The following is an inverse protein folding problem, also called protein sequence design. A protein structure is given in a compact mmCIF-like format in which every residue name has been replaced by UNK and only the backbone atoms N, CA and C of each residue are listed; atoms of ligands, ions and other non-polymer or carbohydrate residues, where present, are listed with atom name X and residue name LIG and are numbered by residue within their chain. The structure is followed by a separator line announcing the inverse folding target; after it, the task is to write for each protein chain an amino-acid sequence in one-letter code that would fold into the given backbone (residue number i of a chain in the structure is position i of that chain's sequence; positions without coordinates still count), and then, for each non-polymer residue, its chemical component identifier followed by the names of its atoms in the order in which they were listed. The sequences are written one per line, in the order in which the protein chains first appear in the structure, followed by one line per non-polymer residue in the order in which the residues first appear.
data_IF_975730148576
#
_entry.id   IF_975730148576
#
_cell.length_a   1.000
_cell.length_b   1.000
_cell.length_c   1.000
_cell.angle_alpha   90.00
_cell.angle_beta   90.00
_cell.angle_gamma   90.00
#
_symmetry.space_group_name_H-M   'P 1'
#
loop_
_entity.id
_entity.type
_entity.pdbx_description
1 polymer ?
#
# COMPACT_ATOMS: atom_id res chain seq x y z
N UNK A 1 -18.68 -16.79 11.02
CA UNK A 1 -17.78 -17.77 12.04
C UNK A 1 -16.80 -16.59 12.32
N UNK A 2 -16.25 -17.00 13.72
CA UNK A 2 -15.27 -16.03 14.24
C UNK A 2 -14.26 -17.25 14.47
N UNK A 3 -12.61 -17.08 14.51
CA UNK A 3 -12.06 -18.26 15.07
C UNK A 3 -10.69 -17.54 16.07
N UNK A 4 -10.44 -17.95 16.85
CA UNK A 4 -9.44 -17.54 17.85
C UNK A 4 -8.27 -18.49 18.01
N UNK A 5 -8.35 -19.45 17.36
CA UNK A 5 -7.08 -20.55 17.75
C UNK A 5 -6.67 -20.97 15.85
N UNK A 6 -5.38 -21.47 16.02
CA UNK A 6 -5.56 -22.23 14.30
C UNK A 6 -6.12 -23.71 14.52
N UNK A 7 -6.57 -24.39 15.90
CA UNK A 7 -6.91 -25.36 15.73
C UNK A 7 -8.85 -25.71 15.63
N UNK A 8 -9.18 -24.52 15.48
CA UNK A 8 -10.22 -24.28 14.93
C UNK A 8 -10.20 -24.02 13.04
N UNK A 9 -9.43 -24.30 12.23
CA UNK A 9 -9.07 -23.87 11.07
C UNK A 9 -8.71 -25.16 10.23
N UNK A 10 -9.37 -24.88 9.10
CA UNK A 10 -8.99 -26.01 8.35
C UNK A 10 -7.77 -25.88 7.54
N UNK A 11 -6.54 -26.73 7.11
CA UNK A 11 -5.60 -26.62 6.01
C UNK A 11 -5.76 -25.51 5.39
N UNK A 12 -6.47 -25.26 4.64
CA UNK A 12 -6.62 -24.22 3.09
C UNK A 12 -7.05 -22.86 4.14
N UNK A 13 -7.46 -22.59 4.69
CA UNK A 13 -7.74 -21.55 5.45
C UNK A 13 -6.46 -20.75 6.16
N UNK A 14 -5.86 -21.87 7.02
CA UNK A 14 -4.30 -21.73 7.71
C UNK A 14 -3.41 -21.85 6.37
N UNK A 15 -3.14 -22.15 5.45
CA UNK A 15 -2.69 -22.13 4.73
C UNK A 15 -2.53 -20.31 3.85
N UNK A 16 -3.82 -20.26 3.87
CA UNK A 16 -3.91 -18.98 3.16
C UNK A 16 -3.48 -17.80 4.11
N UNK A 17 -4.03 -17.65 5.35
CA UNK A 17 -3.32 -16.80 6.22
C UNK A 17 -2.01 -16.50 6.08
N UNK A 18 -0.98 -17.92 6.35
CA UNK A 18 0.46 -17.77 6.09
C UNK A 18 0.77 -17.00 4.82
N UNK A 19 0.23 -17.55 3.78
CA UNK A 19 0.58 -16.60 2.71
C UNK A 19 0.78 -15.22 2.59
N UNK A 20 -0.60 -14.58 3.71
CA UNK A 20 -0.68 -13.05 3.17
C UNK A 20 0.03 -12.69 4.90
N UNK A 21 0.36 -13.09 5.80
CA UNK A 21 0.90 -12.42 6.88
C UNK A 21 2.21 -12.53 6.42
N UNK A 22 2.88 -13.55 5.92
CA UNK A 22 5.04 -13.69 5.13
C UNK A 22 4.16 -12.47 3.51
N UNK A 23 3.01 -12.06 2.92
CA UNK A 23 2.81 -11.00 2.55
C UNK A 23 3.21 -9.57 2.90
N UNK A 24 2.51 -9.51 4.19
CA UNK A 24 2.20 -8.36 5.01
C UNK A 24 3.99 -7.86 5.29
N UNK A 25 4.17 -8.90 6.12
CA UNK A 25 5.59 -8.85 6.35
C UNK A 25 6.76 -8.32 5.43
N UNK A 26 6.82 -8.98 4.35
CA UNK A 26 7.54 -8.34 3.27
C UNK A 26 7.25 -7.18 2.92
N UNK A 27 5.80 -6.76 3.06
CA UNK A 27 4.82 -5.03 2.52
C UNK A 27 6.10 -4.09 3.51
N UNK A 28 6.04 -4.63 4.70
CA UNK A 28 6.20 -3.82 5.85
C UNK A 28 7.47 -3.48 5.48
N UNK A 29 8.61 -4.87 5.55
CA UNK A 29 10.42 -4.72 5.64
C UNK A 29 10.66 -3.52 4.09
N UNK A 30 9.57 -4.03 3.47
CA UNK A 30 9.67 -3.30 2.00
C UNK A 30 9.55 -1.60 2.20
N UNK A 31 8.87 -1.31 2.92
CA UNK A 31 7.75 0.04 3.04
C UNK A 31 9.37 0.63 3.59
N UNK A 32 10.04 0.08 4.97
CA UNK A 32 10.99 0.55 5.97
C UNK A 32 12.15 0.52 4.77
N UNK A 33 12.54 0.16 4.19
CA UNK A 33 13.72 -0.29 3.64
C UNK A 33 13.64 0.73 2.24
N UNK A 34 12.30 1.45 1.85
CA UNK A 34 12.19 2.32 0.41
C UNK A 34 12.42 3.46 1.06
N UNK A 35 11.21 3.80 2.55
CA UNK A 35 11.83 5.42 2.99
C UNK A 35 13.07 5.41 3.91
N UNK A 36 13.81 4.72 4.36
CA UNK A 36 15.19 4.12 5.15
C UNK A 36 15.99 4.95 4.25
N UNK A 37 15.67 4.41 2.48
CA UNK A 37 16.66 4.93 1.65
C UNK A 37 17.02 6.44 0.95
N UNK A 38 15.33 7.16 1.19
CA UNK A 38 14.81 7.98 0.86
C UNK A 38 15.04 9.10 1.71
N UNK A 39 15.01 8.71 2.81
CA UNK A 39 15.62 9.91 3.86
C UNK A 39 17.22 10.85 3.05
N UNK A 40 17.90 10.66 2.33
CA UNK A 40 18.79 11.23 2.02
C UNK A 40 18.35 12.64 0.91
N UNK A 41 17.14 12.61 0.72
CA UNK A 41 16.58 13.01 -0.42
C UNK A 41 15.67 14.20 0.20
N UNK A 42 15.80 14.49 1.72
CA UNK A 42 14.63 14.59 2.81
C UNK A 42 15.61 16.33 2.69
N UNK A 43 15.06 17.43 2.04
CA UNK A 43 15.31 18.54 2.07
C UNK A 43 15.28 19.29 3.47
N UNK A 44 14.67 19.04 4.45
CA UNK A 44 14.11 20.04 5.60
C UNK A 44 14.19 19.25 6.79
N UNK A 45 14.90 19.64 7.72
CA UNK A 45 14.52 19.10 9.47
C UNK A 45 12.88 18.49 9.48
N UNK A 46 11.96 19.31 9.55
CA UNK A 46 10.43 18.77 10.08
C UNK A 46 10.68 17.86 9.24
N UNK A 47 10.48 17.43 8.02
CA UNK A 47 10.25 16.16 7.05
C UNK A 47 11.41 15.03 7.41
N UNK A 48 12.64 15.34 7.70
CA UNK A 48 13.39 14.28 8.06
C UNK A 48 12.78 13.86 9.69
N UNK A 49 12.40 14.66 10.44
CA UNK A 49 12.20 13.49 11.41
C UNK A 49 10.73 13.10 11.50
N UNK A 50 9.96 13.60 10.66
CA UNK A 50 8.72 13.00 10.19
C UNK A 50 9.24 11.47 9.40
N UNK A 51 9.67 11.45 8.23
CA UNK A 51 10.00 10.62 7.63
C UNK A 51 10.88 9.43 8.70
N UNK A 52 12.00 9.80 9.86
CA UNK A 52 12.31 9.22 10.32
C UNK A 52 11.24 8.06 11.55
N UNK A 53 10.32 8.86 11.82
CA UNK A 53 9.27 8.81 12.39
C UNK A 53 8.47 7.39 11.74
N UNK A 54 7.90 7.89 10.71
CA UNK A 54 7.44 6.99 9.82
C UNK A 54 7.79 5.46 9.52
N UNK A 55 9.55 5.47 9.40
CA UNK A 55 10.25 4.01 9.28
C UNK A 55 10.03 3.60 10.51
N UNK A 56 10.13 4.23 11.57
CA UNK A 56 9.98 3.09 13.24
C UNK A 56 8.77 2.75 12.70
N UNK A 57 7.25 3.06 12.54
CA UNK A 57 6.75 2.78 12.95
C UNK A 57 6.45 1.45 11.16
N UNK A 58 6.79 1.59 10.22
CA UNK A 58 6.74 0.04 9.42
C UNK A 58 7.86 -0.64 10.14
N UNK A 59 8.90 -0.15 11.06
CA UNK A 59 9.36 -1.40 11.20
C UNK A 59 8.64 -2.23 12.69
N UNK A 60 7.75 -1.36 13.67
CA UNK A 60 7.04 -1.57 14.45
C UNK A 60 5.56 -2.59 13.91
N UNK A 61 5.58 -2.34 12.66
CA UNK A 61 4.50 -2.97 11.75
C UNK A 61 4.74 -4.03 11.71
N UNK A 62 6.02 -4.17 10.74
CA UNK A 62 6.90 -5.36 10.54
C UNK A 62 7.35 -6.55 11.90
N UNK A 63 7.67 -6.52 12.87
CA UNK A 63 7.91 -6.99 14.04
C UNK A 63 6.52 -7.38 14.47
N UNK A 64 5.52 -6.61 14.67
CA UNK A 64 4.02 -6.96 14.79
C UNK A 64 4.03 -8.40 14.03
N UNK A 65 3.92 -8.11 12.92
CA UNK A 65 3.30 -9.23 11.63
C UNK A 65 4.49 -10.47 12.13
N UNK A 66 5.58 -10.46 11.86
CA UNK A 66 6.47 -11.52 12.57
C UNK A 66 6.40 -12.10 13.67
N UNK A 67 5.78 -11.66 14.99
CA UNK A 67 5.29 -12.14 15.81
C UNK A 67 4.10 -12.91 15.84
N UNK A 68 3.38 -12.13 15.19
CA UNK A 68 2.07 -12.87 14.72
C UNK A 68 2.51 -14.15 13.79
N UNK A 69 3.20 -14.16 12.79
CA UNK A 69 3.40 -15.40 11.93
C UNK A 69 4.23 -16.17 12.90
N UNK A 70 5.08 -16.23 13.71
CA UNK A 70 5.96 -17.19 14.64
C UNK A 70 4.97 -17.72 15.82
N UNK A 71 3.59 -16.91 16.36
CA UNK A 71 3.08 -17.40 16.88
C UNK A 71 1.64 -18.29 16.52
N UNK A 72 1.46 -18.15 15.20
CA UNK A 72 0.80 -19.06 14.38
C UNK A 72 1.44 -20.05 13.82
N UNK A 73 2.35 -20.18 13.71
CA UNK A 73 2.72 -20.90 12.35
C UNK A 73 4.25 -22.09 13.36
N UNK A 74 4.86 -21.34 14.56
CA UNK A 74 6.08 -21.78 15.42
C UNK A 74 6.99 -21.72 13.72
N UNK A 75 7.31 -20.98 12.91
CA UNK A 75 8.43 -20.82 12.14
C UNK A 75 9.01 -19.09 12.43
N UNK A 76 10.02 -18.88 11.61
CA UNK A 76 10.09 -17.81 11.49
C UNK A 76 9.82 -17.30 9.70
N UNK A 77 9.44 -16.06 9.79
CA UNK A 77 8.72 -15.34 8.70
C UNK A 77 10.27 -15.08 7.25
N UNK A 78 11.25 -14.75 8.13
CA UNK A 78 12.39 -13.98 7.75
C UNK A 78 13.15 -14.70 6.06
N UNK A 79 13.12 -16.42 6.16
CA UNK A 79 13.61 -16.94 5.12
C UNK A 79 12.59 -16.39 3.97
N UNK A 80 11.33 -16.52 3.85
CA UNK A 80 10.30 -16.37 3.34
C UNK A 80 10.26 -14.80 2.64
N UNK A 81 10.63 -14.09 3.61
CA UNK A 81 10.68 -12.26 3.21
C UNK A 81 12.11 -12.45 2.51
N UNK A 82 12.74 -12.90 2.58
CA UNK A 82 14.35 -12.59 2.58
C UNK A 82 14.00 -13.10 1.08
N UNK A 83 13.43 -14.43 0.76
CA UNK A 83 13.56 -15.08 -0.62
C UNK A 83 12.81 -13.87 -1.90
N UNK A 84 11.35 -13.36 -1.18
CA UNK A 84 11.13 -12.54 -2.02
C UNK A 84 11.82 -11.13 -2.19
N UNK A 85 12.24 -10.71 -1.46
CA UNK A 85 13.18 -9.62 -1.43
C UNK A 85 14.03 -9.62 -3.11
N UNK A 86 15.03 -10.50 -2.68
CA UNK A 86 15.17 -11.61 -3.73
C UNK A 86 15.17 -11.56 -4.94
N UNK A 87 13.86 -12.15 -5.25
CA UNK A 87 12.86 -11.95 -6.92
C UNK A 87 12.06 -11.19 -6.82
N UNK A 88 11.79 -10.04 -5.79
CA UNK A 88 10.77 -8.78 -6.18
C UNK A 88 11.71 -7.50 -5.92
N UNK A 89 12.70 -7.04 -6.27
CA UNK A 89 13.70 -6.02 -6.21
C UNK A 89 12.46 -4.65 -5.24
N UNK A 90 12.75 -4.20 -4.35
CA UNK A 90 12.45 -2.45 -3.94
C UNK A 90 12.56 -1.95 -5.04
N UNK A 91 11.51 -1.35 -5.44
CA UNK A 91 10.91 0.34 -6.21
C UNK A 91 12.18 1.20 -5.27
N UNK A 92 13.23 2.03 -5.37
CA UNK A 92 13.66 2.87 -4.70
C UNK A 92 13.38 4.41 -4.84
N UNK A 93 12.91 5.32 -4.58
CA UNK A 93 12.75 6.50 -5.04
C UNK A 93 14.40 7.54 -5.20
N UNK A 94 14.90 8.18 -6.15
CA UNK A 94 15.90 8.80 -6.74
C UNK A 94 15.65 10.18 -6.43
N UNK A 95 14.74 11.15 -5.70
CA UNK A 95 14.35 12.71 -5.14
C UNK A 95 13.51 12.66 -4.19
N UNK A 96 13.60 13.87 -3.58
CA UNK A 96 12.53 14.24 -2.87
C UNK A 96 10.71 14.08 -3.37
N UNK A 97 10.58 14.78 -4.15
CA UNK A 97 9.13 14.56 -5.20
C UNK A 97 8.77 13.17 -5.32
N UNK A 98 9.97 12.44 -5.64
CA UNK A 98 9.76 10.54 -5.69
C UNK A 98 9.78 9.85 -4.52
N UNK A 99 10.17 10.48 -3.38
CA UNK A 99 9.75 10.07 -2.45
C UNK A 99 8.41 10.43 -1.64
N UNK A 100 8.07 11.24 -1.96
CA UNK A 100 6.69 11.59 -1.62
C UNK A 100 5.76 10.92 -2.54
N UNK A 101 6.00 10.93 -3.54
CA UNK A 101 4.88 10.11 -4.65
C UNK A 101 4.88 8.62 -4.01
N UNK A 102 6.40 8.29 -3.79
CA UNK A 102 6.06 7.19 -3.28
C UNK A 102 4.77 6.67 -1.89
N UNK A 103 5.06 7.57 -0.98
CA UNK A 103 4.24 7.68 0.13
C UNK A 103 3.21 8.44 -0.04
N UNK A 104 2.14 9.27 -1.02
CA UNK A 104 1.25 9.14 -1.45
C UNK A 104 0.56 7.92 -2.13
N UNK A 105 1.02 7.57 -3.41
CA UNK A 105 0.46 6.30 -3.66
C UNK A 105 1.15 4.81 -3.09
N UNK A 106 2.12 4.21 -2.59
CA UNK A 106 2.17 3.09 -2.15
C UNK A 106 2.08 2.90 -0.90
N UNK A 107 1.62 3.62 0.27
CA UNK A 107 1.06 3.56 1.03
C UNK A 107 -0.56 3.66 1.46
N UNK A 108 -0.93 4.51 0.40
CA UNK A 108 -2.37 4.42 0.35
C UNK A 108 -2.78 3.06 -0.48
N UNK A 109 -1.92 2.60 -0.84
CA UNK A 109 -2.43 1.44 -2.16
C UNK A 109 -2.38 0.31 -0.47
N UNK A 110 -1.22 0.41 0.27
CA UNK A 110 -0.93 -0.18 1.58
C UNK A 110 -2.67 -0.17 2.14
N UNK A 111 -2.72 0.86 2.87
CA UNK A 111 -3.99 1.19 3.30
C UNK A 111 -5.38 0.90 2.65
N UNK A 112 -5.61 0.78 1.58
CA UNK A 112 -6.97 0.25 0.74
C UNK A 112 -6.77 -0.98 1.18
N UNK A 113 -5.44 -2.17 0.68
CA UNK A 113 -5.80 -3.50 1.24
C UNK A 113 -5.73 -3.95 2.19
N UNK A 114 -5.15 -2.87 3.48
CA UNK A 114 -5.62 -3.81 4.71
C UNK A 114 -7.21 -3.03 5.77
N UNK A 115 -7.64 -2.36 4.61
CA UNK A 115 -9.10 -2.39 4.70
C UNK A 115 -9.65 -3.41 4.23
N UNK A 116 -9.81 -4.14 3.41
CA UNK A 116 -10.29 -5.95 3.09
C UNK A 116 -9.95 -6.85 3.79
N UNK A 117 -9.23 -6.49 5.01
CA UNK A 117 -8.83 -7.68 6.38
C UNK A 117 -9.34 -6.95 7.55
N UNK A 118 -9.97 -5.98 7.49
CA UNK A 118 -10.71 -5.41 8.83
C UNK A 118 -11.85 -6.11 9.72
N UNK A 119 -12.11 -7.06 8.87
CA UNK A 119 -13.38 -8.11 9.40
C UNK A 119 -13.25 -9.40 9.10
N UNK A 120 -12.14 -9.67 9.29
CA UNK A 120 -11.08 -10.94 9.00
C UNK A 120 -11.57 -11.93 10.21
N UNK A 121 -11.91 -12.95 9.82
CA UNK A 121 -13.24 -14.26 10.54
C UNK A 121 -11.53 -14.44 11.31
N UNK A 122 -10.45 -14.64 11.34
CA UNK A 122 -9.40 -14.73 12.24
C UNK A 122 -9.22 -13.67 13.22
N UNK A 123 -9.30 -13.60 14.43
CA UNK A 123 -9.26 -12.42 15.56
C UNK A 123 -8.22 -11.89 15.45
N UNK A 124 -6.86 -13.16 16.05
CA UNK A 124 -5.73 -13.05 15.54
C UNK A 124 -5.22 -11.44 14.62
N UNK A 125 -5.31 -11.86 13.87
CA UNK A 125 -4.62 -11.30 12.78
C UNK A 125 -5.40 -9.85 12.69
N UNK A 126 -6.69 -10.12 12.55
CA UNK A 126 -7.54 -9.09 12.91
C UNK A 126 -7.74 -7.86 13.66
N UNK A 127 -6.78 -8.39 14.82
CA UNK A 127 -6.11 -6.81 15.61
C UNK A 127 -4.97 -5.96 15.24
N UNK A 128 -3.83 -6.88 14.68
CA UNK A 128 -2.75 -6.27 14.01
C UNK A 128 -3.42 -5.27 13.02
N UNK A 129 -3.80 -5.86 12.08
CA UNK A 129 -4.11 -5.04 10.96
C UNK A 129 -5.16 -3.74 11.25
N UNK A 130 -6.03 -3.79 12.41
CA UNK A 130 -6.94 -3.04 13.05
C UNK A 130 -5.70 -1.37 13.52
N UNK A 131 -4.67 -2.35 14.23
CA UNK A 131 -3.86 -0.98 14.69
C UNK A 131 -2.93 -0.77 13.66
N UNK A 132 -2.15 -1.23 12.33
CA UNK A 132 -1.58 -0.57 11.37
C UNK A 132 -2.63 0.66 10.75
N UNK A 133 -4.16 -0.24 10.23
CA UNK A 133 -4.35 1.00 9.85
C UNK A 133 -4.60 2.45 10.15
N UNK A 134 -4.55 2.40 11.63
CA UNK A 134 -4.68 3.82 12.80
C UNK A 134 -3.91 4.64 11.98
N UNK A 135 -2.33 3.82 11.98
CA UNK A 135 -1.20 4.13 11.81
C UNK A 135 -0.80 4.92 10.39
N UNK A 136 -1.31 4.09 9.37
CA UNK A 136 -1.29 4.31 7.98
C UNK A 136 -2.44 5.39 7.78
N UNK A 137 -3.33 5.58 7.63
CA UNK A 137 -3.96 7.15 7.73
C UNK A 137 -3.12 8.05 7.36
N UNK A 138 -2.27 8.50 8.17
CA UNK A 138 -1.36 9.71 8.32
C UNK A 138 -0.49 9.78 7.41
N UNK A 139 0.29 8.90 6.60
CA UNK A 139 1.10 8.59 6.13
C UNK A 139 0.90 8.84 4.59
N UNK A 140 -0.21 8.56 3.90
CA UNK A 140 -0.67 8.60 2.87
C UNK A 140 -0.91 9.93 2.38
N UNK A 141 -1.81 10.60 3.49
CA UNK A 141 -2.59 12.03 3.44
C UNK A 141 -0.86 13.07 3.46
N UNK A 142 0.10 12.77 3.63
CA UNK A 142 0.91 13.31 4.24
C UNK A 142 1.79 13.82 2.80
N UNK A 143 2.17 12.46 1.96
CA UNK A 143 2.33 12.09 0.85
C UNK A 143 2.06 12.93 -0.17
N UNK A 144 0.84 12.87 0.00
CA UNK A 144 -0.26 13.41 -1.34
C UNK A 144 -0.27 15.08 -0.92
N UNK A 145 -0.38 15.56 0.07
CA UNK A 145 0.21 17.43 0.50
C UNK A 145 1.59 17.92 -0.34
N UNK A 146 2.71 17.21 -0.05
CA UNK A 146 3.31 17.16 -0.34
C UNK A 146 3.82 17.53 -1.80
N UNK A 147 3.37 15.92 -2.65
CA UNK A 147 3.23 16.08 -4.00
C UNK A 147 2.41 17.30 -4.91
N UNK A 148 1.73 17.66 -3.72
CA UNK A 148 0.41 18.46 -4.87
C UNK A 148 1.48 19.89 -4.56
N UNK A 149 2.15 20.11 -3.44
CA UNK A 149 2.76 21.78 -3.35
C UNK A 149 4.01 21.56 -3.77
N UNK A 150 4.51 20.15 -4.26
CA UNK A 150 6.02 20.39 -4.87
C UNK A 150 5.82 20.78 -6.37
N UNK A 151 4.52 19.60 -6.54
CA UNK A 151 4.17 19.98 -8.74
C UNK A 151 3.79 21.59 -8.48
N UNK A 152 2.49 21.90 -7.95
CA UNK A 152 2.62 23.63 -7.89
C UNK A 152 3.54 24.33 -7.81
N UNK A 153 4.99 24.08 -7.08
CA UNK A 153 6.33 25.15 -7.33
C UNK A 153 7.00 25.08 -8.54
N UNK A 154 6.56 24.14 -9.67
CA UNK A 154 7.15 23.41 -10.52
C UNK A 154 8.60 23.36 -10.60
N UNK A 155 9.04 22.56 -9.86
CA UNK A 155 9.95 21.98 -9.24
C UNK A 155 10.66 20.59 -9.95
N UNK A 156 9.57 19.88 -10.31
CA UNK A 156 9.48 19.10 -11.01
C UNK A 156 8.96 18.24 -12.26
N UNK A 157 8.43 19.63 -12.79
CA UNK A 157 7.68 19.59 -13.74
C UNK A 157 8.04 18.24 -15.19
N UNK A 158 9.53 18.23 -15.56
CA UNK A 158 9.36 17.64 -16.70
C UNK A 158 9.34 15.62 -15.93
N UNK A 159 9.31 15.36 -15.18
CA UNK A 159 9.55 13.89 -14.71
C UNK A 159 8.47 13.44 -13.94
N UNK A 160 7.37 14.31 -13.75
CA UNK A 160 6.18 14.03 -13.22
C UNK A 160 5.41 12.90 -13.42
N UNK A 161 5.02 12.91 -14.69
CA UNK A 161 4.53 11.85 -15.26
C UNK A 161 4.89 10.52 -15.01
N UNK A 162 6.40 10.37 -15.39
CA UNK A 162 6.82 8.89 -15.45
C UNK A 162 7.39 8.58 -13.70
N UNK A 163 7.23 9.39 -12.96
CA UNK A 163 7.27 9.21 -11.02
C UNK A 163 5.97 8.96 -11.02
N UNK A 164 4.69 9.55 -11.60
CA UNK A 164 3.65 9.02 -11.21
C UNK A 164 2.91 7.51 -11.70
N UNK A 165 3.55 7.22 -12.92
CA UNK A 165 3.61 6.04 -13.52
C UNK A 165 4.12 5.18 -12.85
N UNK A 166 5.43 5.22 -12.04
CA UNK A 166 6.02 3.68 -11.14
C UNK A 166 5.48 3.78 -10.12
N UNK A 167 5.24 5.00 -9.34
CA UNK A 167 4.76 4.73 -8.31
C UNK A 167 3.09 4.21 -8.09
N UNK A 168 2.17 4.69 -8.94
CA UNK A 168 0.57 3.94 -9.37
C UNK A 168 0.77 2.80 -9.60
N UNK A 169 1.81 2.04 -10.65
CA UNK A 169 1.87 0.79 -10.21
C UNK A 169 2.31 0.26 -9.29
N UNK A 170 3.63 0.79 -8.05
CA UNK A 170 3.48 0.20 -6.93
C UNK A 170 2.40 -0.31 -5.87
N UNK A 171 1.93 0.74 -5.78
CA UNK A 171 0.48 0.80 -5.06
C UNK A 171 -0.83 -0.35 -5.67
N UNK A 172 -0.82 -0.22 -6.96
CA UNK A 172 -1.60 -1.20 -7.79
C UNK A 172 -1.46 -2.43 -7.41
N UNK A 173 -0.02 -2.65 -7.16
CA UNK A 173 0.72 -4.26 -6.91
C UNK A 173 0.17 -4.96 -5.77
N UNK A 174 -0.08 -3.79 -4.50
CA UNK A 174 -0.72 -3.82 -3.48
C UNK A 174 -1.52 -5.12 -3.65
N UNK A 175 -2.94 -4.86 -4.44
CA UNK A 175 -3.61 -5.48 -4.13
C UNK A 175 -3.92 -6.89 -4.46
N UNK A 176 -3.50 -7.73 -5.30
CA UNK A 176 -2.46 -8.48 -6.02
C UNK A 176 -3.96 -8.57 -7.07
N UNK A 177 -4.18 -9.88 -7.93
CA UNK A 177 -5.17 -10.55 -8.91
C UNK A 177 -6.28 -10.53 -9.09
N UNK A 178 -7.30 -9.69 -9.60
CA UNK A 178 -8.56 -9.63 -9.40
C UNK A 178 -8.55 -10.99 -9.97
N UNK A 179 -10.15 -11.39 -9.11
CA UNK A 179 -10.86 -12.72 -10.46
C UNK A 179 -10.40 -14.35 -9.57
N UNK A 180 -8.92 -14.17 -9.21
CA UNK A 180 -8.35 -15.24 -8.79
C UNK A 180 -8.89 -16.76 -8.06
N UNK A 181 -8.72 -17.98 -7.41
CA UNK A 181 -9.49 -18.60 -7.27
C UNK A 181 -9.13 -18.40 -5.86
N UNK A 182 -8.23 -18.14 -5.26
CA UNK A 182 -7.52 -17.64 -4.32
C UNK A 182 -8.13 -15.96 -3.17
N UNK A 183 -8.37 -15.26 -4.09
CA UNK A 183 -8.85 -14.15 -3.76
C UNK A 183 -10.94 -14.79 -3.38
N UNK A 184 -11.24 -15.54 -4.38
CA UNK A 184 -12.34 -15.98 -4.20
C UNK A 184 -12.97 -16.80 -2.61
N UNK A 185 -11.97 -17.70 -2.33
CA UNK A 185 -11.45 -18.42 -1.35
C UNK A 185 -11.26 -17.46 -0.14
N UNK A 186 -11.02 -16.70 -0.19
CA UNK A 186 -10.33 -15.66 0.94
C UNK A 186 -11.43 -14.91 1.16
N UNK A 187 -12.47 -14.81 0.18
CA UNK A 187 -13.88 -13.88 0.67
C UNK A 187 -14.50 -14.65 1.01
N UNK A 188 -14.88 -16.11 0.53
CA UNK A 188 -16.04 -16.74 0.73
C UNK A 188 -15.79 -17.13 2.49
N UNK A 189 -14.58 -17.13 3.16
CA UNK A 189 -14.17 -17.75 4.17
C UNK A 189 -14.10 -16.96 5.29
N UNK A 190 -14.13 -15.45 4.44
CA UNK A 190 -14.31 -14.13 5.46
C UNK A 190 -12.66 -13.67 6.00
N UNK A 191 -12.29 -13.84 5.10
CA UNK A 191 -10.88 -13.55 5.41
C UNK A 191 -10.51 -11.74 4.67
N UNK A 192 -11.00 -11.47 3.40
CA UNK A 192 -11.21 -10.48 3.01
C UNK A 192 -12.89 -10.31 2.60
N UNK A 193 -12.82 -9.09 2.49
CA UNK A 193 -14.12 -8.26 2.37
C UNK A 193 -14.77 -8.82 0.61
N UNK A 194 -13.79 -7.96 -0.05
CA UNK A 194 -13.69 -8.19 -1.74
C UNK A 194 -12.66 -8.43 -2.56
N UNK A 195 -13.37 -8.85 -3.62
CA UNK A 195 -12.48 -8.97 -4.75
C UNK A 195 -11.10 -7.77 -4.85
N UNK A 196 -9.93 -7.61 -5.77
CA UNK A 196 -8.81 -6.68 -5.53
C UNK A 196 -9.52 -5.82 -6.40
N UNK A 197 -10.62 -5.88 -7.75
CA UNK A 197 -11.09 -5.06 -8.86
C UNK A 197 -11.70 -3.72 -8.37
N UNK A 198 -12.94 -3.98 -7.53
CA UNK A 198 -13.63 -2.89 -6.62
C UNK A 198 -12.77 -2.27 -5.54
N UNK A 199 -11.82 -2.95 -5.00
CA UNK A 199 -10.57 -2.36 -3.90
C UNK A 199 -9.75 -1.19 -5.00
N UNK A 200 -8.93 -1.67 -6.24
CA UNK A 200 -8.42 -1.18 -7.33
C UNK A 200 -9.10 0.47 -7.28
N UNK A 201 -10.60 0.10 -7.98
CA UNK A 201 -11.28 1.46 -8.50
C UNK A 201 -11.52 2.32 -6.88
N UNK A 202 -11.98 1.98 -6.16
CA UNK A 202 -11.69 2.96 -4.97
C UNK A 202 -10.34 3.58 -4.78
N UNK A 203 -9.31 2.95 -5.17
CA UNK A 203 -8.35 3.63 -4.81
C UNK A 203 -8.08 4.80 -6.03
N UNK A 204 -8.21 4.26 -7.12
CA UNK A 204 -8.00 4.85 -8.63
C UNK A 204 -9.04 6.62 -7.99
N UNK A 205 -10.25 6.37 -7.30
CA UNK A 205 -11.30 7.49 -7.20
C UNK A 205 -10.46 8.16 -6.02
N UNK A 206 -10.05 7.76 -4.71
CA UNK A 206 -9.81 8.31 -3.69
C UNK A 206 -8.28 9.33 -4.30
N UNK A 207 -7.44 9.13 -5.16
CA UNK A 207 -6.42 9.60 -5.84
C UNK A 207 -6.48 10.29 -7.10
N UNK A 208 -8.15 10.38 -7.86
CA UNK A 208 -8.16 11.07 -8.60
C UNK A 208 -8.41 12.74 -8.37
N UNK A 209 -8.52 13.75 -7.32
CA UNK A 209 -8.63 14.87 -7.07
C UNK A 209 -6.83 15.42 -7.08
N UNK A 210 -6.21 14.49 -6.36
CA UNK A 210 -4.91 14.96 -6.53
C UNK A 210 -3.93 14.80 -7.63
N UNK A 211 -4.04 13.55 -8.56
CA UNK A 211 -3.82 13.40 -9.71
C UNK A 211 -4.83 14.44 -10.47
N UNK A 212 -5.52 15.30 -10.66
CA UNK A 212 -5.69 16.24 -11.61
C UNK A 212 -4.75 17.65 -11.22
N UNK A 213 -4.80 17.84 -9.59
CA UNK A 213 -4.26 18.90 -9.20
C UNK A 213 -2.61 19.03 -9.92
N UNK A 214 -1.70 17.55 -9.43
CA UNK A 214 -0.81 17.27 -10.34
C UNK A 214 -0.69 17.36 -11.40
N UNK A 215 -1.37 18.01 -12.69
CA UNK A 215 -1.78 17.88 -13.95
C UNK A 215 -0.96 16.23 -14.18
N UNK A 216 -1.44 15.15 -13.64
CA UNK A 216 -0.40 14.03 -14.56
C UNK A 216 -2.34 13.41 -14.84
N UNK A 217 -1.90 12.30 -16.03
CA UNK A 217 -2.81 11.64 -16.34
C UNK A 217 -3.00 10.19 -16.07
N UNK A 218 -3.50 9.07 -15.82
CA UNK A 218 -3.54 7.68 -15.98
C UNK A 218 -3.36 7.14 -16.76
N UNK A 219 -1.82 6.59 -16.83
CA UNK A 219 -1.73 5.70 -18.07
C UNK A 219 -2.73 4.54 -17.90
N UNK A 220 -2.81 3.61 -19.18
CA UNK A 220 -3.05 2.28 -19.32
C UNK A 220 -2.35 1.39 -18.22
N UNK A 221 -3.55 0.83 -17.96
CA UNK A 221 -2.70 -0.56 -16.80
C UNK A 221 -1.76 -1.45 -17.50
N UNK A 222 -1.91 -1.72 -18.59
CA UNK A 222 -1.43 -2.69 -19.31
C UNK A 222 0.17 -2.00 -19.56
N UNK A 223 0.30 -0.70 -19.87
CA UNK A 223 1.10 0.39 -20.42
C UNK A 223 2.66 0.14 -18.79
N UNK A 224 2.25 -0.19 -17.84
CA UNK A 224 2.35 -0.23 -16.29
C UNK A 224 2.79 -1.29 -15.99
N UNK A 225 2.04 -2.38 -16.76
CA UNK A 225 2.23 -4.20 -16.65
C UNK A 225 1.13 -4.72 -15.20
N UNK A 226 0.38 -3.85 -15.30
CA UNK A 226 -1.30 -4.06 -14.23
C UNK A 226 -2.04 -5.24 -14.85
N UNK A 227 -2.50 -5.89 -14.21
CA UNK A 227 -3.35 -6.75 -14.78
C UNK A 227 -4.80 -5.94 -14.46
N UNK A 228 -6.05 -4.92 -15.49
CA UNK A 228 -6.98 -4.70 -14.88
C UNK A 228 -7.96 -5.41 -14.37
N UNK A 229 -9.07 -5.52 -13.47
CA UNK A 229 -10.90 -6.09 -13.19
C UNK A 229 -10.86 -6.46 -14.48
N UNK A 230 -11.99 -7.32 -14.75
CA UNK A 230 -12.60 -7.43 -15.59
C UNK A 230 -13.65 -6.30 -15.92
N UNK A 231 -13.73 -5.45 -16.87
CA UNK A 231 -14.71 -3.97 -17.49
C UNK A 231 -13.78 -2.92 -17.21
N UNK A 232 -12.26 -3.30 -16.63
CA UNK A 232 -11.50 -2.23 -16.84
C UNK A 232 -11.35 -1.32 -15.33
N UNK A 233 -10.82 -0.21 -15.27
CA UNK A 233 -10.97 0.65 -14.37
C UNK A 233 -11.42 2.09 -15.09
N UNK A 234 -11.96 2.72 -14.26
CA UNK A 234 -12.62 4.14 -14.41
C UNK A 234 -11.55 5.23 -14.34
N UNK A 235 -10.91 5.54 -15.09
CA UNK A 235 -9.58 6.42 -14.66
C UNK A 235 -9.81 8.13 -15.51
N UNK A 236 -11.18 8.30 -16.09
CA UNK A 236 -11.83 9.56 -16.16
C UNK A 236 -11.28 10.51 -15.31
N UNK A 237 -10.77 11.54 -15.30
CA UNK A 237 -10.32 13.26 -14.22
C UNK A 237 -11.63 14.35 -14.95
N UNK A 238 -12.61 13.75 -15.69
CA UNK A 238 -13.76 14.23 -15.88
C UNK A 238 -14.62 14.91 -14.76
N UNK A 239 -15.09 16.34 -14.49
CA UNK A 239 -15.93 16.50 -13.39
C UNK A 239 -15.54 15.66 -11.74
N UNK A 240 -13.94 15.70 -11.70
CA UNK A 240 -13.34 15.58 -10.58
C UNK A 240 -13.28 16.99 -10.05
N UNK A 241 -13.45 16.96 -8.73
CA UNK A 241 -13.19 18.56 -7.77
C UNK A 241 -11.69 17.84 -7.22
N UNK A 242 -11.15 18.87 -7.47
CA UNK A 242 -9.78 19.45 -6.39
C UNK A 242 -9.60 19.70 -4.91
N UNK A 243 -10.66 19.88 -5.01
CA UNK A 243 -10.54 21.37 -3.81
C UNK A 243 -10.19 20.30 -2.64
N UNK A 244 -10.64 19.15 -2.24
CA UNK A 244 -9.66 18.53 -1.44
C UNK A 244 -7.91 18.68 -1.49
N UNK A 245 -7.46 18.27 -2.75
CA UNK A 245 -6.23 18.45 -2.51
C UNK A 245 -5.85 19.69 -3.04
N UNK A 246 -6.64 20.75 -3.21
CA UNK A 246 -6.29 22.17 -3.35
C UNK A 246 -6.24 22.80 -2.30
N UNK A 247 -7.30 22.28 -0.72
CA UNK A 247 -7.11 22.59 0.31
C UNK A 247 -5.99 22.97 1.58
N UNK A 248 -5.22 21.82 0.30
CA UNK A 248 -3.30 21.74 1.73
C UNK A 248 -2.84 23.07 1.90
N UNK A 249 -3.48 24.06 2.38
CA UNK A 249 -2.89 25.63 2.64
C UNK A 249 -1.55 25.67 3.41
N UNK A 250 -0.17 25.54 3.30
CA UNK A 250 0.52 25.76 4.44
C UNK A 250 0.55 26.09 5.73
#
# INVERSE_FOLDING_TARGET
MIYNDRKELDERYYQTLVQMMASQAYRELAAAQMFGYGLQFVPELRWLKFMTWHIREEMEHYEDVVKMYHDFTGESVEPVVNGRLQQKPIAFAETWYELAMAQFLYDRGGFWQLREYEECTFLPYRKVIHKIIKEEKGHQSLGERIVVELTRTGSFEADKQRVFDKWLRQGLLSFGRPGTDGARYAIEVGIKKRDPGPVMQDFIDDIKPAVKACAVTFPSMESIGIVPPPGGLDLSLEGVDVTRAEGYQA
#
